data_IF_571876513202
#
_entry.id   IF_571876513202
#
_cell.length_a   1.000
_cell.length_b   1.000
_cell.length_c   1.000
_cell.angle_alpha   90.00
_cell.angle_beta   90.00
_cell.angle_gamma   90.00
#
_symmetry.space_group_name_H-M   'P 1'
#
loop_
_entity.id
_entity.type
_entity.pdbx_description
1 polymer ?
#
# COMPACT_ATOMS: atom_id res chain seq x y z
N UNK A 1 -1.76 2.97 -34.69
CA UNK A 1 -2.76 3.14 -34.16
C UNK A 1 -2.49 3.93 -33.30
N UNK A 2 -2.80 5.03 -33.19
CA UNK A 2 -3.28 6.27 -31.90
C UNK A 2 -3.10 5.41 -30.74
N UNK A 3 -1.71 6.26 -29.91
CA UNK A 3 -1.24 7.33 -28.45
C UNK A 3 -1.98 8.34 -28.52
N UNK A 4 -2.88 7.80 -27.84
CA UNK A 4 -4.17 8.73 -27.19
C UNK A 4 -3.72 9.24 -25.82
N UNK A 5 -2.21 9.32 -25.96
CA UNK A 5 -1.61 10.21 -24.66
C UNK A 5 -2.09 11.55 -24.97
N UNK A 6 -2.78 11.99 -24.85
CA UNK A 6 -3.88 13.40 -25.45
C UNK A 6 -3.33 13.98 -23.84
N UNK A 7 -2.39 14.98 -24.06
CA UNK A 7 -2.57 16.46 -23.42
C UNK A 7 -2.89 16.71 -21.77
N UNK A 8 -2.72 15.75 -21.13
CA UNK A 8 -2.86 15.54 -19.45
C UNK A 8 -1.55 16.96 -19.44
N UNK A 9 -2.18 18.38 -19.14
CA UNK A 9 -0.96 18.98 -18.55
C UNK A 9 -0.51 18.09 -16.98
N UNK A 10 0.62 17.52 -16.87
CA UNK A 10 1.03 16.95 -15.91
C UNK A 10 1.73 18.40 -15.11
N UNK A 11 1.45 18.26 -13.73
CA UNK A 11 1.91 19.35 -12.98
C UNK A 11 3.40 18.66 -12.40
N UNK A 12 2.77 17.32 -11.87
CA UNK A 12 3.67 16.90 -11.26
C UNK A 12 4.08 14.91 -11.32
N UNK A 13 5.21 14.22 -11.62
CA UNK A 13 5.15 13.66 -11.61
C UNK A 13 6.11 12.54 -10.71
N UNK A 14 6.05 11.48 -10.14
CA UNK A 14 6.58 10.69 -8.97
C UNK A 14 6.75 9.13 -9.62
N UNK A 15 7.42 8.54 -8.71
CA UNK A 15 7.44 6.78 -8.86
C UNK A 15 6.78 6.58 -7.10
N UNK A 16 5.72 5.77 -7.18
CA UNK A 16 5.72 5.39 -5.47
C UNK A 16 5.65 3.90 -5.86
N UNK A 17 5.54 3.37 -3.64
CA UNK A 17 5.57 2.27 -3.80
C UNK A 17 3.87 2.37 -3.67
N UNK A 18 3.66 1.23 -4.34
CA UNK A 18 1.98 0.76 -4.25
C UNK A 18 1.54 0.51 -2.52
N UNK A 19 2.47 0.26 -1.37
CA UNK A 19 2.03 -0.13 -0.07
C UNK A 19 3.51 -0.25 0.00
N UNK A 20 4.01 0.32 1.34
CA UNK A 20 5.36 -0.06 2.28
C UNK A 20 4.84 -1.55 2.43
N UNK A 21 5.72 -2.16 1.95
CA UNK A 21 6.22 -3.62 2.62
C UNK A 21 6.90 -3.52 3.64
N UNK A 22 6.60 -3.90 4.85
CA UNK A 22 7.13 -3.54 5.99
C UNK A 22 8.36 -5.00 5.70
N UNK A 23 9.52 -4.66 5.98
CA UNK A 23 10.45 -5.79 5.59
C UNK A 23 10.86 -6.33 6.45
N UNK A 24 10.03 -7.81 6.34
CA UNK A 24 10.21 -8.77 7.47
C UNK A 24 12.16 -9.20 7.64
N UNK A 25 11.98 -8.81 9.16
CA UNK A 25 13.33 -9.31 9.93
C UNK A 25 13.70 -10.61 9.73
N UNK A 26 15.02 -10.80 9.58
CA UNK A 26 15.31 -12.23 10.28
C UNK A 26 15.25 -12.96 11.04
N UNK A 27 14.44 -12.58 12.15
CA UNK A 27 13.72 -13.24 13.38
C UNK A 27 12.42 -13.76 12.76
N UNK A 28 11.36 -13.37 11.60
CA UNK A 28 10.53 -13.52 11.28
C UNK A 28 10.80 -14.80 10.41
N UNK A 29 11.40 -15.03 9.83
CA UNK A 29 11.66 -16.22 9.03
C UNK A 29 12.09 -17.32 9.89
N UNK A 30 13.27 -16.89 10.54
CA UNK A 30 13.67 -18.33 12.18
C UNK A 30 12.42 -18.31 12.59
N UNK A 31 11.37 -17.39 13.23
CA UNK A 31 10.21 -17.97 13.99
C UNK A 31 9.24 -18.58 12.72
N UNK A 32 9.05 -18.48 11.99
CA UNK A 32 8.32 -19.32 10.57
C UNK A 32 9.01 -20.53 10.49
N UNK A 33 10.10 -20.93 10.65
CA UNK A 33 10.84 -22.14 10.07
C UNK A 33 10.93 -23.01 11.32
N UNK A 34 11.21 -22.32 12.83
CA UNK A 34 11.12 -23.47 13.63
C UNK A 34 9.18 -23.56 14.42
N UNK A 35 8.60 -22.57 13.70
CA UNK A 35 6.92 -23.35 13.78
C UNK A 35 7.17 -24.42 12.70
N UNK A 36 6.74 -24.35 11.45
CA UNK A 36 6.82 -25.02 10.59
C UNK A 36 7.68 -26.21 10.97
N UNK A 37 8.64 -26.48 11.15
CA UNK A 37 9.58 -27.44 11.91
C UNK A 37 8.93 -28.37 12.77
N UNK A 38 8.47 -27.43 13.67
CA UNK A 38 7.61 -28.11 15.08
C UNK A 38 6.19 -28.17 14.69
N UNK A 39 5.40 -28.03 13.60
CA UNK A 39 4.54 -29.17 13.21
C UNK A 39 4.63 -30.25 12.26
N UNK A 40 5.41 -29.99 11.40
CA UNK A 40 5.80 -31.04 10.76
C UNK A 40 6.34 -32.57 11.93
N UNK A 41 6.92 -31.76 12.95
CA UNK A 41 7.65 -33.19 13.79
C UNK A 41 6.42 -33.86 14.65
N UNK A 42 5.80 -32.87 14.75
CA UNK A 42 4.13 -33.64 15.15
C UNK A 42 3.51 -33.93 14.54
N UNK A 43 3.46 -33.51 13.13
CA UNK A 43 2.81 -33.85 12.09
C UNK A 43 2.93 -35.69 11.94
N UNK A 44 3.89 -35.80 11.26
CA UNK A 44 4.71 -37.12 11.57
C UNK A 44 4.58 -38.23 12.74
N UNK A 45 4.88 -38.08 13.36
CA UNK A 45 4.32 -38.29 14.78
C UNK A 45 2.98 -38.54 14.77
N UNK A 46 1.98 -38.16 14.71
CA UNK A 46 0.71 -38.45 14.30
C UNK A 46 0.55 -39.61 13.22
N UNK A 47 0.93 -39.67 12.25
CA UNK A 47 1.07 -39.68 11.25
C UNK A 47 0.10 -39.52 10.40
N UNK A 48 -0.16 -38.28 10.11
CA UNK A 48 -1.07 -37.43 9.22
C UNK A 48 -0.01 -37.12 8.20
N UNK A 49 -0.08 -37.34 7.49
CA UNK A 49 0.57 -37.31 5.97
C UNK A 49 0.60 -36.34 5.13
N UNK A 50 -0.93 -36.31 4.70
CA UNK A 50 -1.87 -34.59 4.23
C UNK A 50 -1.14 -33.66 4.82
N UNK A 51 -1.60 -33.50 6.39
CA UNK A 51 -1.19 -32.36 6.98
C UNK A 51 0.40 -31.81 7.30
N UNK A 52 0.98 -33.19 7.01
CA UNK A 52 2.56 -32.85 6.67
C UNK A 52 2.68 -32.07 5.37
N UNK A 53 2.08 -32.34 4.18
CA UNK A 53 2.16 -31.89 3.02
C UNK A 53 1.77 -30.71 2.60
N UNK A 54 0.29 -30.14 3.73
CA UNK A 54 0.00 -28.89 3.85
C UNK A 54 0.57 -27.97 4.50
N UNK A 55 1.17 -28.21 5.37
CA UNK A 55 2.45 -27.30 6.04
C UNK A 55 3.68 -26.91 5.09
N UNK A 56 4.47 -28.01 4.47
CA UNK A 56 5.17 -27.70 3.54
C UNK A 56 5.04 -26.89 2.62
N UNK A 57 3.74 -26.97 1.84
CA UNK A 57 3.28 -25.92 0.91
C UNK A 57 3.04 -24.49 1.26
N UNK A 58 2.13 -24.35 2.43
CA UNK A 58 1.81 -23.26 3.17
C UNK A 58 3.11 -22.63 3.50
N UNK A 59 4.12 -23.01 4.18
CA UNK A 59 5.26 -22.49 4.45
C UNK A 59 5.37 -22.16 3.36
N UNK A 60 6.35 -22.82 2.10
CA UNK A 60 6.51 -22.40 1.25
C UNK A 60 5.40 -21.04 0.22
N UNK A 61 4.67 -21.32 0.15
CA UNK A 61 4.10 -19.69 -0.34
C UNK A 61 3.86 -19.10 0.40
N UNK A 62 4.40 -18.90 1.85
CA UNK A 62 4.01 -17.60 2.86
C UNK A 62 6.09 -17.24 2.17
N UNK A 63 6.91 -18.18 2.39
CA UNK A 63 8.47 -17.42 2.07
C UNK A 63 8.51 -17.02 0.32
N UNK A 64 7.56 -17.22 -0.84
CA UNK A 64 7.62 -17.12 -1.73
C UNK A 64 6.65 -15.66 -1.96
N UNK A 65 5.54 -15.50 -1.22
CA UNK A 65 4.46 -14.45 -0.73
C UNK A 65 5.08 -13.37 -0.85
N UNK A 66 6.68 -13.75 0.63
CA UNK A 66 7.08 -12.45 1.65
C UNK A 66 8.49 -12.33 0.93
N UNK A 67 8.91 -12.50 -0.65
CA UNK A 67 10.21 -12.31 -1.34
C UNK A 67 9.69 -11.15 -2.67
N UNK A 68 8.42 -11.24 -2.58
CA UNK A 68 8.06 -10.51 -4.12
C UNK A 68 7.94 -9.31 -3.79
N UNK A 69 8.70 -8.82 -4.68
CA UNK A 69 9.37 -7.20 -4.72
C UNK A 69 7.55 -6.72 -4.85
N UNK A 70 7.54 -5.32 -3.51
CA UNK A 70 6.36 -4.35 -4.04
C UNK A 70 6.29 -3.85 -5.56
N UNK A 71 5.34 -3.08 -5.79
CA UNK A 71 5.46 -2.83 -7.57
C UNK A 71 5.69 -1.69 -7.32
N UNK A 72 6.47 -0.90 -8.19
CA UNK A 72 6.67 0.79 -8.45
C UNK A 72 5.53 1.25 -8.92
N UNK A 73 4.64 2.23 -9.24
CA UNK A 73 3.49 2.44 -9.62
C UNK A 73 3.57 3.89 -9.95
N UNK A 74 3.30 4.43 -11.22
CA UNK A 74 4.05 5.82 -11.82
C UNK A 74 2.68 6.28 -11.16
N UNK A 75 2.87 7.86 -10.70
CA UNK A 75 1.63 8.96 -10.37
C UNK A 75 2.01 9.61 -10.97
N UNK A 76 0.94 10.58 -11.91
CA UNK A 76 1.37 11.87 -12.06
C UNK A 76 -0.25 12.81 -11.63
N UNK A 77 0.53 14.26 -11.19
CA UNK A 77 -0.87 14.71 -10.90
C UNK A 77 -1.16 16.13 -11.89
N UNK A 78 -2.66 15.69 -11.99
CA UNK A 78 -2.83 16.05 -13.32
C UNK A 78 -3.85 17.48 -13.24
N UNK A 79 -4.39 18.47 -14.59
CA UNK A 79 -5.42 19.56 -13.97
C UNK A 79 -6.64 19.19 -13.64
N UNK A 80 -6.73 17.77 -13.98
CA UNK A 80 -8.30 16.62 -13.77
C UNK A 80 -7.74 15.75 -12.13
N UNK A 81 -7.33 15.34 -11.91
CA UNK A 81 -6.51 14.66 -10.87
C UNK A 81 -5.40 14.08 -10.44
N UNK A 82 -5.54 12.88 -10.02
CA UNK A 82 -4.16 12.50 -9.77
C UNK A 82 -4.21 11.24 -10.61
N UNK A 83 -3.55 10.62 -11.46
CA UNK A 83 -3.64 9.82 -12.34
C UNK A 83 -3.02 8.78 -11.62
N UNK A 84 -2.37 7.34 -11.52
CA UNK A 84 -2.28 5.91 -10.98
C UNK A 84 -2.35 4.95 -12.52
N UNK A 85 -1.48 5.38 -13.22
CA UNK A 85 -1.26 4.35 -14.34
C UNK A 85 -2.44 4.70 -15.45
N UNK A 86 -3.06 3.95 -15.36
CA UNK A 86 -4.36 4.01 -16.38
C UNK A 86 -5.38 4.77 -15.53
N UNK A 87 -5.12 4.60 -14.65
CA UNK A 87 -6.95 5.06 -13.14
C UNK A 87 -6.76 6.76 -13.43
N UNK A 88 -7.58 7.40 -13.12
CA UNK A 88 -7.96 8.77 -12.88
C UNK A 88 -8.07 8.82 -11.32
N UNK A 89 -8.26 9.40 -10.36
CA UNK A 89 -8.71 9.63 -9.43
C UNK A 89 -9.23 11.21 -9.41
N UNK A 90 -10.54 11.64 -10.00
CA UNK A 90 -10.97 12.82 -10.27
C UNK A 90 -10.83 13.49 -8.47
N UNK A 91 -10.32 14.84 -9.02
CA UNK A 91 -10.55 16.05 -7.20
C UNK A 91 -12.13 15.97 -7.48
N UNK A 92 -12.62 15.74 -8.04
CA UNK A 92 -14.78 16.24 -7.89
C UNK A 92 -15.18 14.74 -7.32
N UNK A 93 -14.30 13.85 -6.93
CA UNK A 93 -14.81 12.45 -6.27
C UNK A 93 -14.32 12.61 -5.10
N UNK A 94 -13.88 13.62 -4.67
CA UNK A 94 -13.04 13.86 -3.25
C UNK A 94 -13.31 15.22 -2.64
N UNK A 95 -13.66 15.20 -1.32
CA UNK A 95 -13.91 16.51 -0.58
C UNK A 95 -12.88 17.15 0.33
N UNK A 96 -11.57 16.19 0.54
CA UNK A 96 -10.61 17.10 1.23
C UNK A 96 -9.44 16.12 0.81
N UNK A 97 -8.11 16.11 1.32
CA UNK A 97 -7.23 15.11 1.53
C UNK A 97 -6.74 15.40 2.72
N UNK A 98 -5.33 14.67 3.58
CA UNK A 98 -4.78 14.86 4.31
C UNK A 98 -3.57 14.13 3.79
N UNK A 99 -2.32 15.16 5.12
CA UNK A 99 -1.12 14.30 4.81
C UNK A 99 -0.88 13.47 6.11
N UNK A 100 -0.67 12.03 6.23
CA UNK A 100 -0.24 11.35 6.80
C UNK A 100 1.46 10.73 6.74
N UNK A 101 1.65 10.91 7.81
CA UNK A 101 3.14 10.74 7.95
C UNK A 101 3.34 9.05 8.59
N UNK A 102 4.05 8.08 8.00
CA UNK A 102 4.36 6.78 8.24
C UNK A 102 5.80 6.46 8.35
N UNK A 103 6.42 6.49 9.21
CA UNK A 103 7.67 6.47 10.08
C UNK A 103 8.64 7.83 9.15
N UNK A 104 9.17 7.23 8.28
CA UNK A 104 10.13 8.30 7.53
C UNK A 104 9.60 8.63 5.98
N UNK A 105 7.94 7.88 5.84
CA UNK A 105 7.38 8.17 4.49
C UNK A 105 6.27 9.08 5.00
N UNK A 106 6.15 9.85 3.76
CA UNK A 106 4.37 10.91 3.60
C UNK A 106 4.00 10.32 2.38
N UNK A 107 2.66 10.60 3.32
CA UNK A 107 1.20 9.86 2.01
C UNK A 107 0.60 11.26 2.27
N UNK A 108 -0.30 11.12 1.16
CA UNK A 108 -1.58 11.90 1.12
C UNK A 108 -2.50 10.87 1.02
N UNK A 109 -3.85 10.78 2.22
CA UNK A 109 -4.86 10.64 1.66
C UNK A 109 -6.30 11.39 1.76
N UNK A 110 -6.72 10.84 0.31
CA UNK A 110 -7.66 11.14 -0.55
C UNK A 110 -9.34 10.97 0.53
N UNK A 111 -9.96 11.68 0.87
CA UNK A 111 -11.39 11.82 1.28
C UNK A 111 -12.38 11.41 0.51
N UNK A 112 -13.08 10.15 0.08
CA UNK A 112 -13.83 10.26 -0.97
C UNK A 112 -15.28 11.33 -0.57
N UNK A 113 -16.12 11.88 -1.53
CA UNK A 113 -17.27 12.29 -1.32
C UNK A 113 -18.39 10.91 -0.82
N UNK A 114 -18.46 10.01 -1.64
CA UNK A 114 -19.46 9.12 -1.17
C UNK A 114 -18.77 8.11 -0.13
N UNK A 115 -20.01 7.79 0.74
CA UNK A 115 -19.58 7.05 2.27
C UNK A 115 -19.19 6.02 2.19
N UNK A 116 -19.73 5.53 0.93
CA UNK A 116 -18.65 3.93 1.00
C UNK A 116 -17.69 3.70 0.14
N UNK A 117 -16.87 4.45 -1.04
CA UNK A 117 -16.02 4.89 -1.13
C UNK A 117 -14.56 4.59 -0.59
N UNK A 118 -13.67 3.57 -0.97
CA UNK A 118 -12.26 3.59 0.09
C UNK A 118 -11.56 4.81 -0.08
N UNK A 119 -10.95 4.85 0.83
CA UNK A 119 -10.16 6.34 1.07
C UNK A 119 -8.64 5.84 -0.07
N UNK A 120 -7.82 6.67 -0.46
CA UNK A 120 -6.95 6.39 -1.15
C UNK A 120 -5.67 6.98 -0.90
N UNK A 121 -5.17 6.41 -0.39
CA UNK A 121 -3.72 6.37 0.11
C UNK A 121 -2.29 6.33 -1.07
N UNK A 122 -1.70 7.79 -1.10
CA UNK A 122 -0.87 7.65 -2.06
C UNK A 122 0.76 8.01 -1.54
N UNK A 123 1.81 7.57 -1.68
CA UNK A 123 2.94 7.65 -0.84
C UNK A 123 3.71 8.56 -2.00
N UNK A 124 4.81 9.88 -1.17
CA UNK A 124 5.66 10.45 -1.93
C UNK A 124 6.74 10.44 -1.35
N UNK A 125 8.05 10.64 -2.19
CA UNK A 125 9.26 11.13 -1.44
C UNK A 125 9.38 12.49 -1.28
N UNK A 126 9.77 12.68 -0.16
CA UNK A 126 9.56 13.82 0.65
C UNK A 126 10.21 15.40 0.14
N UNK A 127 11.11 15.09 -0.97
CA UNK A 127 11.80 16.17 -1.97
C UNK A 127 10.83 16.55 -2.82
N UNK A 128 9.87 16.17 -3.08
CA UNK A 128 8.39 16.46 -3.74
C UNK A 128 7.18 16.57 -2.91
N UNK A 129 7.39 16.92 -1.90
CA UNK A 129 6.29 16.51 -0.71
C UNK A 129 5.24 17.89 -1.23
N UNK A 130 6.08 19.44 -0.61
CA UNK A 130 6.08 20.85 -0.82
C UNK A 130 5.37 20.89 -2.50
N UNK A 131 5.55 20.55 -3.29
CA UNK A 131 5.21 20.42 -5.08
C UNK A 131 3.72 20.11 -4.63
N UNK A 132 3.52 18.72 -4.22
CA UNK A 132 2.56 18.02 -4.34
C UNK A 132 1.51 18.67 -3.45
N UNK A 133 1.80 18.82 -2.25
CA UNK A 133 1.12 19.33 -1.41
C UNK A 133 0.29 20.95 -1.62
N UNK A 134 0.97 21.71 -1.72
CA UNK A 134 0.60 22.72 -3.18
C UNK A 134 -0.62 22.65 -3.84
N UNK A 135 0.03 21.44 -5.06
CA UNK A 135 -0.94 21.14 -6.00
C UNK A 135 -2.32 20.37 -5.98
N UNK A 136 -2.65 19.93 -4.58
CA UNK A 136 -3.69 19.70 -3.87
C UNK A 136 -4.20 20.38 -3.01
N UNK A 137 -3.43 21.29 -2.26
CA UNK A 137 -4.08 22.27 -1.36
C UNK A 137 -4.72 23.50 -2.31
N UNK A 138 -4.82 23.63 -3.71
CA UNK A 138 -5.13 24.44 -4.59
C UNK A 138 -6.38 24.01 -5.26
N UNK A 139 -6.71 22.41 -4.92
CA UNK A 139 -7.82 22.27 -5.13
C UNK A 139 -8.82 21.75 -4.51
N UNK A 140 -7.93 21.36 -3.67
CA UNK A 140 -9.40 20.40 -2.33
C UNK A 140 -8.83 21.12 -1.13
N UNK A 141 -9.42 21.37 0.19
CA UNK A 141 -9.39 21.90 1.48
C UNK A 141 -8.85 20.58 1.80
N UNK A 142 -7.43 20.86 2.81
CA UNK A 142 -6.74 20.02 3.34
C UNK A 142 -7.41 19.63 4.90
N UNK A 143 -7.38 18.91 5.31
CA UNK A 143 -8.14 18.17 6.64
C UNK A 143 -7.29 17.68 7.43
N UNK A 144 -7.13 17.61 8.78
CA UNK A 144 -6.18 16.60 9.69
C UNK A 144 -6.65 15.56 9.82
N UNK A 145 -5.94 14.06 9.45
CA UNK A 145 -6.17 12.57 9.10
C UNK A 145 -6.63 12.40 10.02
N UNK A 146 -7.73 12.34 10.68
CA UNK A 146 -7.72 11.50 12.04
C UNK A 146 -8.08 9.94 11.52
N UNK A 147 -7.29 9.00 12.33
CA UNK A 147 -7.24 7.55 11.98
C UNK A 147 -8.43 7.03 12.65
N UNK A 148 -9.07 6.76 11.91
CA UNK A 148 -10.38 6.07 12.87
C UNK A 148 -9.82 5.03 13.24
N UNK A 149 -10.77 4.05 14.20
CA UNK A 149 -10.35 2.94 15.31
C UNK A 149 -10.24 2.00 14.57
N UNK A 150 -10.43 1.71 13.42
CA UNK A 150 -10.47 0.80 12.21
C UNK A 150 -9.17 1.04 11.57
N UNK A 151 -8.59 1.92 11.50
CA UNK A 151 -7.11 2.09 10.82
C UNK A 151 -6.20 1.77 11.85
N UNK A 152 -5.95 2.29 13.27
CA UNK A 152 -5.40 2.11 13.90
C UNK A 152 -5.86 0.08 14.41
N UNK A 153 -7.15 -0.16 14.22
CA UNK A 153 -6.64 -1.80 14.46
C UNK A 153 -5.91 -2.67 13.55
N UNK A 154 -6.24 -2.18 11.82
CA UNK A 154 -5.33 -2.69 10.96
C UNK A 154 -4.19 -2.48 10.79
N UNK A 155 -3.38 -1.01 11.50
CA UNK A 155 -2.26 -1.05 12.14
C UNK A 155 -1.51 -1.35 12.80
N UNK A 156 -2.23 -2.09 13.86
CA UNK A 156 -1.92 -3.27 14.47
C UNK A 156 -1.80 -4.61 14.11
N UNK A 157 -2.71 -4.78 13.27
CA UNK A 157 -2.91 -5.89 12.87
C UNK A 157 -1.85 -6.03 12.25
N UNK A 158 -1.09 -5.47 11.35
CA UNK A 158 -0.08 -5.78 9.93
C UNK A 158 1.26 -5.96 10.39
N UNK A 159 1.28 -6.34 11.80
CA UNK A 159 2.42 -7.11 11.90
C UNK A 159 2.90 -7.77 11.05
#
# INVERSE_FOLDING_TARGET
>A
MDNKSSSRKEIVNWDAVEYLQTEKNAGWYVALAIISLGLIALSIWLQWWTFTALIVFSAIALIIYSIRPPRTLHYSLTSKGLAEGNRLYSYEDYKSFGILQDGKNYAIMLTPRKRFSPRVTVYFPEKQGEEIVDAFGARLPMEEVRLDFLDRMVKFLRF
#
